data_IF_963994681040
#
_entry.id   IF_963994681040
#
_cell.length_a   1.000
_cell.length_b   1.000
_cell.length_c   1.000
_cell.angle_alpha   90.00
_cell.angle_beta   90.00
_cell.angle_gamma   90.00
#
_symmetry.space_group_name_H-M   'P 1'
#
loop_
_entity.id
_entity.type
_entity.pdbx_description
1 polymer ?
#
# COMPACT_ATOMS: atom_id res chain seq x y z
N UNK A 1 18.38 32.40 25.79
CA UNK A 1 19.83 32.41 24.67
C UNK A 1 19.47 31.92 23.44
N UNK A 2 20.39 31.72 22.23
CA UNK A 2 19.59 31.26 21.53
C UNK A 2 19.34 29.67 20.71
N UNK A 3 19.82 28.85 21.93
CA UNK A 3 19.73 27.60 22.07
C UNK A 3 18.53 27.05 22.73
N UNK A 4 17.93 28.10 23.46
CA UNK A 4 16.40 28.49 24.23
C UNK A 4 15.50 28.16 22.97
N UNK A 5 15.71 29.71 21.91
CA UNK A 5 14.94 29.55 21.45
C UNK A 5 14.72 28.44 19.93
N UNK A 6 16.28 27.59 19.73
CA UNK A 6 16.00 26.79 19.01
C UNK A 6 15.06 25.78 19.25
N UNK A 7 15.00 25.06 20.75
CA UNK A 7 14.55 24.62 21.66
C UNK A 7 12.78 24.38 21.74
N UNK A 8 12.43 25.40 21.86
CA UNK A 8 11.56 25.91 21.38
C UNK A 8 10.99 25.29 20.10
N UNK A 9 11.47 26.34 19.28
CA UNK A 9 10.91 25.69 17.58
C UNK A 9 11.35 24.59 17.53
N UNK A 10 11.99 23.69 18.17
CA UNK A 10 12.02 22.39 18.12
C UNK A 10 10.84 21.33 18.41
N UNK A 11 10.46 21.80 19.38
CA UNK A 11 9.21 21.38 20.26
C UNK A 11 8.01 21.74 19.48
N UNK A 12 7.66 23.31 19.05
CA UNK A 12 6.75 23.38 18.66
C UNK A 12 5.76 22.84 16.81
N UNK A 13 7.77 22.32 16.40
CA UNK A 13 7.85 21.70 14.90
C UNK A 13 7.03 20.06 15.28
N UNK A 14 7.85 20.03 16.15
CA UNK A 14 7.24 18.64 16.33
C UNK A 14 5.71 18.18 17.01
N UNK A 15 5.25 18.90 17.80
CA UNK A 15 3.60 19.21 17.97
C UNK A 15 2.72 19.43 16.43
N UNK A 16 3.40 20.36 15.73
CA UNK A 16 2.67 20.63 14.39
C UNK A 16 3.26 19.66 13.35
N UNK A 17 4.22 18.61 13.87
CA UNK A 17 3.95 16.73 12.83
C UNK A 17 3.20 15.94 13.57
N UNK A 18 2.83 16.08 14.71
CA UNK A 18 1.93 15.19 14.95
C UNK A 18 0.44 15.43 14.29
N UNK A 19 0.02 16.80 14.73
CA UNK A 19 -1.19 17.33 14.11
C UNK A 19 -1.08 16.98 12.37
N UNK A 20 0.17 17.55 11.78
CA UNK A 20 -0.15 16.88 10.30
C UNK A 20 -0.56 15.90 10.19
N UNK A 21 -0.06 14.33 10.76
CA UNK A 21 -0.33 13.42 10.64
C UNK A 21 -1.74 13.43 11.27
N UNK A 22 -2.62 13.62 12.15
CA UNK A 22 -3.54 13.31 12.48
C UNK A 22 -4.63 14.19 11.61
N UNK A 23 -4.43 15.25 11.25
CA UNK A 23 -5.66 16.15 10.66
C UNK A 23 -5.48 16.10 8.81
N UNK A 24 -3.78 16.22 8.79
CA UNK A 24 -3.64 16.49 7.26
C UNK A 24 -3.32 15.33 6.58
N UNK A 25 -2.71 14.54 7.38
CA UNK A 25 -2.77 13.15 6.56
C UNK A 25 -4.21 12.05 5.80
N UNK A 26 -5.15 12.31 7.34
CA UNK A 26 -6.58 11.79 7.27
C UNK A 26 -7.47 12.43 6.34
N UNK A 27 -6.80 13.70 5.74
CA UNK A 27 -7.79 14.57 5.33
C UNK A 27 -7.63 14.16 3.64
N UNK A 28 -6.07 14.43 3.81
CA UNK A 28 -5.31 14.51 2.14
C UNK A 28 -5.49 12.78 1.94
N UNK A 29 -5.29 11.65 2.65
CA UNK A 29 -5.53 10.27 2.03
C UNK A 29 -7.27 10.78 1.62
N UNK A 30 -8.04 11.06 2.54
CA UNK A 30 -9.62 10.88 2.14
C UNK A 30 -9.63 11.51 0.81
N UNK A 31 -9.32 12.77 0.62
CA UNK A 31 -9.07 13.29 -0.83
C UNK A 31 -8.92 12.96 -1.82
N UNK A 32 -7.69 12.27 -1.83
CA UNK A 32 -7.08 11.64 -3.02
C UNK A 32 -7.95 10.34 -3.16
N UNK A 33 -8.51 9.74 -2.06
CA UNK A 33 -8.77 8.43 -2.68
C UNK A 33 -10.76 8.74 -3.16
N UNK A 34 -11.28 10.00 -3.06
CA UNK A 34 -12.27 10.33 -3.48
C UNK A 34 -11.76 10.75 -4.92
N UNK A 35 -10.95 11.72 -5.40
CA UNK A 35 -10.08 11.59 -6.31
C UNK A 35 -10.25 10.76 -7.32
N UNK A 36 -9.18 9.54 -7.04
CA UNK A 36 -9.25 8.63 -7.88
C UNK A 36 -10.39 7.64 -8.57
N UNK A 37 -11.19 7.56 -7.10
CA UNK A 37 -12.69 6.95 -7.24
C UNK A 37 -13.38 7.70 -8.58
N UNK A 38 -13.53 9.05 -8.33
CA UNK A 38 -14.01 10.41 -9.08
C UNK A 38 -13.48 9.89 -10.72
N UNK A 39 -11.75 9.93 -10.98
CA UNK A 39 -11.23 9.82 -12.06
C UNK A 39 -11.49 8.24 -12.82
N UNK A 40 -12.08 7.65 -11.92
CA UNK A 40 -11.70 6.00 -12.55
C UNK A 40 -13.52 6.18 -13.32
N UNK A 41 -14.49 6.74 -12.59
CA UNK A 41 -15.84 7.27 -13.65
C UNK A 41 -16.18 7.60 -14.87
N UNK A 42 -14.53 8.26 -15.02
CA UNK A 42 -14.80 8.73 -16.25
C UNK A 42 -13.37 8.38 -17.25
N UNK A 43 -12.96 7.11 -16.52
CA UNK A 43 -11.37 6.54 -17.61
C UNK A 43 -11.95 5.37 -17.36
N UNK A 44 -11.87 4.49 -18.55
CA UNK A 44 -11.90 3.19 -19.13
C UNK A 44 -10.85 2.40 -18.64
N UNK A 45 -9.85 3.18 -18.19
CA UNK A 45 -8.93 2.55 -17.65
C UNK A 45 -8.88 2.07 -16.30
N UNK A 46 -9.43 0.98 -15.28
CA UNK A 46 -9.37 0.44 -14.53
C UNK A 46 -8.30 0.72 -13.77
N UNK A 47 -6.93 0.98 -14.16
CA UNK A 47 -5.91 1.08 -13.72
C UNK A 47 -5.30 1.26 -12.42
N UNK A 48 -5.94 2.27 -11.91
CA UNK A 48 -5.63 2.94 -10.80
C UNK A 48 -6.34 2.21 -9.49
N UNK A 49 -7.32 1.23 -9.46
CA UNK A 49 -7.93 0.64 -8.18
C UNK A 49 -7.05 -0.79 -8.32
N UNK A 50 -6.44 -1.46 -9.06
CA UNK A 50 -5.97 -2.56 -9.07
C UNK A 50 -4.53 -2.95 -9.35
N UNK A 51 -3.53 -3.07 -9.28
CA UNK A 51 -2.30 -3.35 -10.03
C UNK A 51 -2.70 -4.74 -10.65
N UNK A 52 -2.75 -4.58 -11.84
CA UNK A 52 -3.81 -5.70 -12.57
C UNK A 52 -1.58 -5.63 -13.06
N UNK A 53 -0.64 -6.56 -12.81
CA UNK A 53 0.13 -7.01 -13.98
C UNK A 53 -0.50 -7.51 -14.92
N UNK A 54 0.13 -7.83 -16.09
CA UNK A 54 0.37 -8.00 -17.84
C UNK A 54 -0.61 -9.49 -17.61
N UNK A 55 0.19 -10.11 -16.60
CA UNK A 55 -0.54 -11.80 -16.07
C UNK A 55 -1.90 -11.80 -15.53
N UNK A 56 -2.36 -10.41 -15.10
CA UNK A 56 -3.88 -10.81 -14.55
C UNK A 56 -3.50 -10.68 -12.83
N UNK A 57 -4.86 -10.85 -12.17
CA UNK A 57 -4.80 -10.64 -10.51
C UNK A 57 -4.44 -12.07 -10.41
N UNK A 58 -3.34 -12.40 -9.10
CA UNK A 58 -3.12 -13.58 -8.34
C UNK A 58 -3.99 -13.61 -6.86
N UNK A 59 -4.47 -14.22 -6.35
CA UNK A 59 -4.78 -14.57 -4.86
C UNK A 59 -4.24 -15.67 -4.50
N UNK A 60 -3.60 -15.76 -3.41
CA UNK A 60 -3.72 -17.22 -2.41
C UNK A 60 -4.65 -17.43 -1.51
N UNK A 61 -5.81 -17.94 -1.35
CA UNK A 61 -6.92 -17.60 -0.47
C UNK A 61 -7.08 -19.17 0.40
N UNK A 62 -6.55 -19.00 1.71
CA UNK A 62 -6.79 -20.01 2.76
C UNK A 62 -8.13 -20.31 3.41
N UNK A 63 -8.70 -20.91 3.00
CA UNK A 63 -10.45 -21.48 3.54
C UNK A 63 -10.60 -22.49 4.44
N UNK A 64 -10.97 -22.97 5.39
CA UNK A 64 -11.04 -24.15 5.67
C UNK A 64 -9.38 -24.87 5.88
N UNK A 65 -9.68 -26.41 5.13
CA UNK A 65 -8.55 -27.32 4.91
C UNK A 65 -7.86 -27.36 3.33
N UNK A 66 -8.53 -25.90 2.85
CA UNK A 66 -8.26 -25.69 1.40
C UNK A 66 -7.59 -24.40 1.21
N UNK A 67 -6.21 -24.57 -0.10
CA UNK A 67 -5.39 -23.52 0.15
C UNK A 67 -5.84 -23.45 -1.38
N UNK A 68 -6.43 -22.64 -1.99
CA UNK A 68 -6.81 -22.13 -3.11
C UNK A 68 -6.23 -20.67 -3.64
N UNK A 69 -5.78 -21.21 -5.13
CA UNK A 69 -4.85 -20.31 -5.80
C UNK A 69 -5.93 -19.68 -7.19
N UNK A 70 -6.21 -18.17 -6.86
CA UNK A 70 -7.60 -17.85 -7.89
C UNK A 70 -6.63 -17.10 -8.77
N UNK A 71 -6.85 -17.08 -10.12
CA UNK A 71 -6.47 -16.27 -10.91
C UNK A 71 -7.26 -15.58 -11.70
N UNK A 72 -7.74 -14.60 -12.00
CA UNK A 72 -8.30 -13.99 -12.90
C UNK A 72 -7.61 -12.95 -13.92
N UNK A 73 -7.87 -12.54 -15.40
CA UNK A 73 -7.57 -12.16 -16.12
C UNK A 73 -7.68 -10.55 -15.87
N UNK A 74 -9.05 -10.64 -15.96
CA UNK A 74 -9.88 -8.79 -15.66
C UNK A 74 -10.42 -9.00 -14.41
N UNK A 75 -10.17 -7.59 -13.96
CA UNK A 75 -11.68 -7.19 -12.75
C UNK A 75 -12.08 -5.91 -13.47
N UNK A 76 -13.44 -5.94 -13.18
CA UNK A 76 -14.31 -5.10 -13.30
C UNK A 76 -15.28 -4.74 -12.39
N UNK A 77 -14.86 -3.25 -11.68
CA UNK A 77 -15.48 -3.06 -10.28
C UNK A 77 -15.99 -4.44 -9.60
N UNK A 78 -16.80 -5.35 -9.33
CA UNK A 78 -16.90 -6.52 -8.61
C UNK A 78 -17.04 -7.99 -9.37
N UNK A 79 -16.78 -7.99 -10.54
CA UNK A 79 -16.97 -9.30 -11.72
C UNK A 79 -14.90 -9.24 -11.94
N UNK A 80 -15.24 -10.61 -11.33
CA UNK A 80 -13.99 -10.79 -11.87
C UNK A 80 -14.11 -12.31 -13.54
N UNK A 81 -13.43 -11.93 -14.47
CA UNK A 81 -13.65 -12.07 -15.54
C UNK A 81 -12.34 -13.76 -15.84
N UNK A 82 -12.68 -14.34 -16.76
CA UNK A 82 -11.59 -15.49 -17.21
C UNK A 82 -10.95 -16.04 -15.90
N UNK A 83 -11.94 -16.56 -14.78
CA UNK A 83 -10.85 -16.69 -13.23
C UNK A 83 -10.94 -18.50 -13.50
N UNK A 84 -9.68 -18.67 -12.86
CA UNK A 84 -9.02 -20.22 -12.56
C UNK A 84 -9.06 -20.36 -11.01
N UNK A 85 -9.42 -21.41 -10.61
CA UNK A 85 -9.01 -21.67 -9.15
C UNK A 85 -8.45 -23.20 -8.62
N UNK A 86 -7.49 -22.68 -8.50
CA UNK A 86 -6.67 -24.22 -8.09
C UNK A 86 -7.07 -24.72 -6.68
N UNK A 87 -8.08 -25.22 -6.32
CA UNK A 87 -7.67 -26.19 -5.13
C UNK A 87 -6.82 -27.14 -4.52
N UNK A 88 -6.26 -26.94 -3.48
CA UNK A 88 -4.82 -27.78 -3.46
C UNK A 88 -5.66 -28.32 -1.78
N UNK A 89 -5.11 -29.56 -1.12
CA UNK A 89 -4.72 -29.72 0.36
C UNK A 89 -3.43 -29.06 0.90
N UNK A 90 -3.70 -29.11 2.19
CA UNK A 90 -2.18 -28.80 2.97
C UNK A 90 -0.99 -29.45 2.75
N UNK A 91 -1.15 -30.56 1.86
CA UNK A 91 0.46 -30.97 1.06
C UNK A 91 0.75 -30.11 -0.03
N UNK A 92 -0.47 -29.18 -0.82
CA UNK A 92 0.10 -29.06 -1.93
C UNK A 92 -0.58 -29.72 -3.40
N UNK A 93 -1.43 -30.64 -2.98
CA UNK A 93 -1.76 -31.49 -3.96
C UNK A 93 -2.76 -31.16 -4.61
N UNK A 94 -3.08 -31.01 -5.67
CA UNK A 94 -4.65 -30.73 -6.27
C UNK A 94 -5.91 -31.43 -6.10
N UNK A 95 -6.64 -30.93 -5.70
CA UNK A 95 -7.78 -31.40 -5.16
C UNK A 95 -9.08 -31.45 -7.05
N UNK A 96 -9.13 -29.76 -7.32
CA UNK A 96 -10.02 -29.65 -8.53
C UNK A 96 -9.32 -28.67 -8.88
N UNK A 97 -9.16 -28.43 -10.07
CA UNK A 97 -9.43 -26.79 -10.96
C UNK A 97 -10.47 -26.11 -11.46
N UNK A 98 -11.35 -24.98 -10.80
CA UNK A 98 -12.66 -24.77 -11.45
C UNK A 98 -12.24 -23.38 -12.65
N UNK A 99 -12.66 -23.32 -13.59
CA UNK A 99 -12.23 -22.61 -14.68
C UNK A 99 -13.63 -21.92 -15.14
N UNK A 100 -13.83 -20.77 -14.98
CA UNK A 100 -15.26 -19.70 -15.28
C UNK A 100 -15.07 -18.88 -16.12
N UNK A 101 -15.94 -18.19 -16.36
CA UNK A 101 -16.11 -17.04 -17.75
C UNK A 101 -16.22 -15.93 -16.56
N UNK A 102 -17.02 -15.45 -14.87
CA UNK A 102 -17.01 -15.14 -14.56
C UNK A 102 -17.05 -15.08 -12.78
N UNK A 103 -16.53 -14.52 -12.25
CA UNK A 103 -17.22 -14.38 -10.63
C UNK A 103 -17.32 -13.60 -9.99
N UNK A 104 -18.81 -12.87 -9.67
CA UNK A 104 -18.96 -11.91 -8.86
C UNK A 104 -18.37 -12.18 -7.39
N UNK A 105 -17.55 -11.07 -6.87
CA UNK A 105 -17.18 -11.24 -5.81
C UNK A 105 -17.30 -10.15 -4.61
N UNK A 106 -18.97 -9.56 -4.85
CA UNK A 106 -19.19 -8.62 -3.72
C UNK A 106 -19.47 -9.09 -2.38
N UNK A 107 -19.80 -10.07 -1.98
CA UNK A 107 -19.50 -10.55 -0.94
C UNK A 107 -18.41 -11.65 -0.78
N UNK A 108 -18.06 -12.05 0.25
CA UNK A 108 -17.44 -13.62 0.86
C UNK A 108 -18.21 -14.90 -0.15
N UNK A 109 -19.39 -14.68 -0.16
CA UNK A 109 -19.77 -16.14 -1.28
C UNK A 109 -19.78 -15.49 -2.64
N UNK A 110 -18.40 -15.91 -3.60
CA UNK A 110 -18.61 -15.92 -4.80
C UNK A 110 -20.02 -16.14 -5.82
N UNK A 111 -20.05 -15.46 -6.45
CA UNK A 111 -21.56 -16.45 -7.58
C UNK A 111 -20.78 -16.82 -8.56
N UNK A 112 -20.34 -17.34 -8.94
CA UNK A 112 -19.16 -18.20 -10.34
C UNK A 112 -20.23 -18.30 -11.47
N UNK A 113 -20.34 -18.60 -12.58
CA UNK A 113 -20.94 -18.24 -13.77
C UNK A 113 -20.04 -18.96 -14.68
N UNK A 114 -21.10 -19.94 -15.72
CA UNK A 114 -20.34 -20.74 -16.51
C UNK A 114 -19.12 -21.85 -15.84
N UNK A 115 -19.34 -22.14 -14.67
CA UNK A 115 -18.28 -22.88 -14.17
C UNK A 115 -18.02 -24.44 -14.99
N UNK A 116 -16.53 -25.29 -14.98
CA UNK A 116 -16.35 -26.11 -15.43
C UNK A 116 -15.17 -26.35 -14.11
N UNK A 117 -15.67 -27.27 -13.72
CA UNK A 117 -14.97 -28.28 -12.71
C UNK A 117 -14.08 -29.00 -13.14
N UNK A 118 -13.14 -29.37 -13.04
CA UNK A 118 -11.61 -30.69 -13.51
C UNK A 118 -11.56 -31.33 -11.91
N UNK A 119 -11.73 -32.45 -11.69
CA UNK A 119 -11.32 -33.38 -10.73
C UNK A 119 -10.08 -33.89 -11.04
N UNK A 120 -9.75 -34.45 -10.11
CA UNK A 120 -8.28 -35.44 -10.15
C UNK A 120 -8.42 -36.43 -11.03
N UNK A 121 -8.88 -36.44 -11.56
CA UNK A 121 -9.05 -38.18 -12.94
C UNK A 121 -9.14 -37.54 -13.90
N UNK A 122 -9.60 -36.22 -14.26
CA UNK A 122 -10.16 -35.18 -15.29
C UNK A 122 -11.50 -35.24 -15.92
N UNK A 123 -12.49 -36.09 -14.68
CA UNK A 123 -13.35 -35.82 -15.22
C UNK A 123 -13.97 -34.13 -14.88
N UNK A 124 -14.87 -33.71 -16.25
CA UNK A 124 -15.51 -32.19 -16.17
C UNK A 124 -17.15 -31.89 -15.68
N UNK A 125 -17.12 -31.52 -14.73
CA UNK A 125 -18.78 -31.29 -14.48
C UNK A 125 -18.73 -30.15 -14.69
N UNK A 126 -19.58 -29.49 -15.56
CA UNK A 126 -20.61 -28.14 -15.89
C UNK A 126 -21.50 -27.52 -15.18
N UNK A 127 -21.68 -26.68 -14.51
CA UNK A 127 -22.28 -25.83 -13.92
C UNK A 127 -22.60 -24.63 -14.09
N UNK A 128 -23.72 -24.41 -14.30
CA UNK A 128 -24.11 -22.86 -14.93
C UNK A 128 -23.95 -21.54 -13.87
N UNK A 129 -24.12 -21.77 -12.48
CA UNK A 129 -23.92 -21.08 -11.32
C UNK A 129 -23.44 -21.88 -10.37
N UNK A 130 -22.33 -21.65 -9.55
CA UNK A 130 -21.49 -21.95 -8.54
C UNK A 130 -21.73 -21.17 -6.88
N UNK A 131 -21.59 -21.40 -6.35
CA UNK A 131 -21.03 -20.79 -4.62
C UNK A 131 -20.17 -21.05 -4.47
N UNK A 132 -19.23 -20.37 -4.38
CA UNK A 132 -17.67 -20.27 -3.57
C UNK A 132 -17.36 -19.34 -2.46
N UNK A 133 -16.66 -19.99 -1.62
CA UNK A 133 -16.89 -19.59 -0.17
C UNK A 133 -15.09 -18.99 -0.02
N UNK A 134 -15.19 -17.47 -0.31
CA UNK A 134 -13.54 -17.36 0.09
C UNK A 134 -13.83 -16.53 1.13
N UNK A 135 -12.04 -15.92 1.64
CA UNK A 135 -11.62 -14.76 2.87
C UNK A 135 -12.22 -13.32 1.89
N UNK A 136 -11.94 -13.24 1.07
CA UNK A 136 -12.14 -12.07 -0.10
C UNK A 136 -13.42 -11.97 -0.58
N UNK A 137 -13.51 -10.51 -0.55
CA UNK A 137 -14.96 -9.75 -0.92
C UNK A 137 -13.97 -8.66 -1.82
N UNK A 138 -14.99 -8.18 -2.24
CA UNK A 138 -14.56 -7.00 -3.59
C UNK A 138 -13.67 -5.98 -3.09
N UNK A 139 -14.17 -5.38 -1.74
CA UNK A 139 -13.12 -4.36 -0.76
C UNK A 139 -12.15 -4.57 -0.57
N UNK A 140 -11.70 -6.07 -0.25
CA UNK A 140 -10.14 -6.59 0.52
C UNK A 140 -9.67 -7.02 -0.78
N UNK A 141 -10.24 -7.54 -1.79
CA UNK A 141 -9.60 -7.42 -3.36
C UNK A 141 -8.99 -5.79 -3.75
N UNK A 142 -9.73 -5.14 -3.64
CA UNK A 142 -9.53 -3.83 -3.84
C UNK A 142 -8.38 -2.87 -3.31
N UNK A 143 -8.32 -3.29 -1.63
CA UNK A 143 -7.98 -3.09 -0.68
C UNK A 143 -5.96 -3.85 -1.00
N UNK A 144 -5.99 -4.63 -1.35
CA UNK A 144 -5.07 -5.41 -1.87
C UNK A 144 -4.10 -4.67 -3.17
N UNK A 145 -4.73 -3.42 -3.74
CA UNK A 145 -4.25 -3.28 -4.71
C UNK A 145 -4.32 -1.46 -5.16
N UNK A 146 -4.54 -1.15 -3.65
CA UNK A 146 -5.12 0.49 -3.60
C UNK A 146 -3.83 1.40 -3.28
N UNK A 147 -3.46 2.07 -3.75
CA UNK A 147 -2.13 3.08 -3.88
C UNK A 147 -2.32 3.49 -2.42
N UNK A 148 -1.00 2.81 -1.65
CA UNK A 148 -1.03 2.77 0.05
C UNK A 148 -1.10 4.28 0.57
N UNK A 149 -0.24 5.31 -0.57
CA UNK A 149 -0.78 6.90 -0.25
C UNK A 149 -1.90 7.65 -0.24
N UNK A 150 -2.87 6.84 -0.87
CA UNK A 150 -4.34 6.91 -0.31
C UNK A 150 -4.84 6.49 0.81
N UNK A 151 -4.19 5.68 1.35
CA UNK A 151 -5.08 4.76 2.73
C UNK A 151 -4.65 5.98 4.06
N UNK A 152 -5.83 6.18 5.11
CA UNK A 152 -5.31 6.64 6.17
C UNK A 152 -4.16 5.34 6.79
N UNK A 153 -3.92 6.02 8.09
CA UNK A 153 -3.24 5.46 9.44
C UNK A 153 -3.97 4.14 9.65
N UNK A 154 -4.95 3.83 10.06
CA UNK A 154 -5.80 2.97 10.30
C UNK A 154 -6.01 1.94 9.33
N UNK A 155 -5.83 2.32 8.15
CA UNK A 155 -6.48 0.97 6.83
C UNK A 155 -5.54 0.80 6.25
N UNK A 156 -3.73 1.84 6.47
CA UNK A 156 -2.70 0.98 6.49
C UNK A 156 -2.35 -0.23 7.41
N UNK A 157 -2.96 0.14 8.66
CA UNK A 157 -2.46 -0.80 9.68
C UNK A 157 -3.68 -2.11 9.46
N UNK A 158 -4.36 -2.19 8.75
CA UNK A 158 -5.69 -2.97 8.51
C UNK A 158 -5.01 -4.06 7.55
N UNK A 159 -4.68 -3.07 5.99
CA UNK A 159 -3.31 -3.90 5.30
C UNK A 159 -2.63 -4.47 5.84
N UNK A 160 -1.94 -3.83 6.25
CA UNK A 160 -0.70 -4.42 6.96
C UNK A 160 -0.92 -6.62 7.45
N UNK A 161 -1.91 -5.99 8.31
CA UNK A 161 -2.32 -7.43 9.17
C UNK A 161 -3.01 -7.95 8.43
N UNK A 162 -4.21 -7.21 6.86
CA UNK A 162 -4.70 -8.43 5.85
C UNK A 162 -2.85 -9.15 5.12
N UNK A 163 -2.53 -8.10 4.78
CA UNK A 163 -1.51 -8.89 3.86
C UNK A 163 -0.40 -10.04 4.55
N UNK A 164 0.03 -9.68 5.75
CA UNK A 164 0.36 -10.99 7.03
C UNK A 164 -0.30 -11.95 7.12
N UNK A 165 -1.55 -12.15 7.08
CA UNK A 165 -2.54 -13.51 7.52
C UNK A 165 -2.09 -13.84 6.19
N UNK A 166 -2.39 -13.03 4.55
CA UNK A 166 -2.53 -13.84 3.66
C UNK A 166 -1.11 -14.41 2.62
N UNK A 167 0.09 -14.03 3.85
CA UNK A 167 1.57 -14.34 3.42
C UNK A 167 2.11 -13.93 2.22
N UNK A 168 1.57 -12.40 2.19
CA UNK A 168 1.74 -11.58 0.89
C UNK A 168 2.86 -10.46 1.84
N UNK A 169 3.83 -10.08 1.08
CA UNK A 169 5.15 -9.17 1.41
C UNK A 169 4.15 -8.20 2.12
N UNK A 170 5.04 -7.88 3.49
CA UNK A 170 4.55 -6.66 4.31
C UNK A 170 5.55 -5.17 4.06
N UNK A 171 6.31 -5.44 3.39
CA UNK A 171 7.40 -4.26 3.41
C UNK A 171 6.83 -2.72 2.66
N UNK A 172 6.32 -3.25 1.59
CA UNK A 172 5.66 -1.78 1.61
C UNK A 172 4.91 -0.91 2.25
N UNK A 173 4.04 -1.47 2.90
CA UNK A 173 2.95 -1.32 3.70
C UNK A 173 3.89 -0.76 5.09
N UNK A 174 4.70 -1.63 5.55
CA UNK A 174 5.58 -1.34 7.07
C UNK A 174 6.64 0.23 6.76
N UNK A 175 7.08 0.07 5.22
CA UNK A 175 7.73 1.50 5.06
C UNK A 175 7.07 2.72 5.19
N UNK A 176 5.73 2.74 4.43
CA UNK A 176 4.59 3.40 4.70
C UNK A 176 4.24 3.90 5.70
N UNK A 177 4.26 3.31 6.82
CA UNK A 177 3.66 3.63 7.89
C UNK A 177 4.89 4.13 8.79
N UNK A 178 6.09 3.45 8.60
CA UNK A 178 7.31 3.84 8.96
C UNK A 178 7.46 5.35 8.75
N UNK A 179 7.34 5.88 7.33
CA UNK A 179 7.71 7.24 7.34
C UNK A 179 6.71 8.42 7.56
N UNK A 180 5.38 8.03 8.05
CA UNK A 180 4.49 8.31 8.52
C UNK A 180 4.37 8.86 9.78
N UNK A 181 4.60 8.04 11.00
CA UNK A 181 4.93 7.55 11.72
C UNK A 181 6.70 8.76 12.26
N UNK A 182 7.39 8.61 11.60
CA UNK A 182 9.29 9.30 11.55
C UNK A 182 8.84 10.48 11.16
N UNK A 183 7.96 11.16 10.22
CA UNK A 183 7.77 12.67 9.91
C UNK A 183 7.29 13.75 11.02
N UNK A 184 7.38 13.32 12.18
CA UNK A 184 7.64 14.82 13.03
C UNK A 184 9.10 14.58 13.40
N UNK A 185 9.63 13.88 13.72
CA UNK A 185 10.90 13.90 13.54
C UNK A 185 12.19 14.46 12.63
N UNK A 186 11.44 14.04 11.52
CA UNK A 186 11.85 14.51 10.15
C UNK A 186 11.93 15.93 10.26
N UNK A 187 11.11 16.48 10.76
CA UNK A 187 10.82 18.00 10.49
C UNK A 187 11.71 18.87 11.50
N UNK A 188 11.69 18.00 12.60
CA UNK A 188 12.69 18.42 13.70
C UNK A 188 13.59 18.57 13.61
N UNK A 189 14.32 17.50 12.55
CA UNK A 189 16.09 17.52 12.31
C UNK A 189 15.94 18.71 11.32
N UNK A 190 15.19 19.02 10.54
CA UNK A 190 15.30 19.51 9.44
C UNK A 190 15.16 21.05 9.82
N UNK A 191 13.97 21.36 10.91
CA UNK A 191 14.40 22.51 11.20
C UNK A 191 15.99 22.88 11.98
N UNK A 192 16.84 21.72 13.02
CA UNK A 192 17.66 22.46 13.40
C UNK A 192 18.82 22.07 12.66
N UNK A 193 18.92 21.58 11.57
CA UNK A 193 19.81 21.95 10.40
C UNK A 193 19.57 23.28 9.93
N UNK A 194 18.42 23.83 9.52
CA UNK A 194 18.18 24.87 9.01
C UNK A 194 18.02 26.06 10.59
N UNK A 195 18.22 25.61 11.07
CA UNK A 195 18.67 26.79 12.42
C UNK A 195 19.87 27.39 12.32
N UNK A 196 20.86 25.80 12.29
CA UNK A 196 22.23 25.94 12.83
C UNK A 196 23.05 26.49 11.46
N UNK A 197 22.71 25.95 9.99
CA UNK A 197 23.01 27.26 8.82
C UNK A 197 22.89 28.83 9.36
N UNK A 198 21.76 28.95 9.37
CA UNK A 198 21.27 30.83 10.15
C UNK A 198 21.66 31.14 10.97
N UNK A 199 22.14 30.70 12.12
CA UNK A 199 22.59 31.50 13.04
C UNK A 199 24.04 31.53 13.08
N UNK A 200 24.80 30.95 12.40
CA UNK A 200 26.30 31.30 11.75
C UNK A 200 26.26 32.28 11.09
N UNK A 201 25.61 32.80 10.27
CA UNK A 201 25.68 33.68 9.63
C UNK A 201 26.10 35.25 10.61
N UNK A 202 27.17 35.85 10.06
CA UNK A 202 27.68 36.93 10.61
C UNK A 202 27.18 38.10 10.02
N UNK A 203 26.65 39.10 10.99
CA UNK A 203 26.04 40.39 11.01
C UNK A 203 26.24 40.88 9.10
N UNK A 204 27.49 41.18 8.61
CA UNK A 204 28.25 41.72 7.56
C UNK A 204 28.35 40.67 6.69
N UNK A 205 27.61 39.47 6.53
CA UNK A 205 27.70 38.25 5.53
C UNK A 205 26.58 38.36 4.48
N UNK A 206 26.69 37.91 3.42
CA UNK A 206 25.12 37.62 2.42
C UNK A 206 24.67 36.49 3.12
N UNK A 207 23.29 36.37 3.59
CA UNK A 207 22.46 35.52 3.86
C UNK A 207 22.32 34.83 3.02
N UNK A 208 22.61 35.06 1.36
CA UNK A 208 21.62 33.99 0.06
C UNK A 208 22.97 32.95 0.12
N UNK A 209 23.99 32.80 0.37
CA UNK A 209 25.07 31.43 0.76
C UNK A 209 24.56 30.50 1.12
N UNK A 210 24.14 31.03 2.20
CA UNK A 210 23.51 29.83 3.71
C UNK A 210 21.76 29.30 3.14
N UNK A 211 21.60 30.21 2.26
CA UNK A 211 19.93 29.88 1.90
C UNK A 211 20.21 28.94 0.93
N UNK A 212 20.88 29.26 0.00
CA UNK A 212 21.55 28.10 -1.02
C UNK A 212 22.44 26.75 -0.90
N UNK A 213 23.01 27.21 0.33
CA UNK A 213 23.60 25.94 1.00
C UNK A 213 22.11 25.05 1.83
N UNK A 214 21.44 25.62 2.30
CA UNK A 214 20.07 25.54 2.91
C UNK A 214 19.24 24.56 2.29
N UNK A 215 19.06 24.78 0.43
CA UNK A 215 18.15 24.65 -0.57
C UNK A 215 18.82 23.24 -1.13
N UNK A 216 20.29 23.11 -1.23
CA UNK A 216 21.53 22.01 -1.44
C UNK A 216 21.05 20.85 -0.76
N UNK A 217 21.38 21.24 0.69
CA UNK A 217 21.38 20.10 1.59
C UNK A 217 19.76 19.30 1.62
N UNK A 218 18.99 20.15 1.66
CA UNK A 218 17.68 19.66 1.71
C UNK A 218 17.31 18.80 0.30
N UNK A 219 17.69 18.89 -0.76
CA UNK A 219 17.48 18.02 -1.68
C UNK A 219 18.36 17.02 -1.87
N UNK A 220 19.80 16.86 -1.17
CA UNK A 220 20.62 15.89 -1.19
C UNK A 220 19.62 14.96 -0.19
N UNK A 221 19.10 15.55 1.11
CA UNK A 221 18.73 14.49 2.26
C UNK A 221 17.54 13.93 1.78
N UNK A 222 16.62 14.66 1.15
CA UNK A 222 15.22 14.17 0.05
C UNK A 222 15.63 13.06 -0.83
N UNK A 223 16.67 13.25 -1.73
CA UNK A 223 17.03 11.81 -2.32
C UNK A 223 18.21 11.07 -1.48
N UNK A 224 18.33 11.27 -0.56
CA UNK A 224 19.40 10.03 0.39
C UNK A 224 18.18 9.04 0.77
N UNK A 225 16.72 10.15 1.53
CA UNK A 225 16.00 9.25 2.10
C UNK A 225 14.95 8.28 1.00
N UNK A 226 15.15 8.87 -0.37
CA UNK A 226 14.83 8.20 -1.36
C UNK A 226 14.69 6.93 -1.67
N UNK A 227 16.52 7.13 -1.94
CA UNK A 227 17.22 5.52 -2.22
C UNK A 227 17.57 4.87 -0.98
N UNK A 228 17.95 5.51 0.37
CA UNK A 228 17.46 4.42 1.50
C UNK A 228 15.74 3.72 1.36
N UNK A 229 14.81 4.32 1.46
CA UNK A 229 13.62 3.62 1.17
C UNK A 229 13.25 2.34 0.29
N UNK A 230 13.92 2.93 -1.06
CA UNK A 230 14.31 1.86 -1.94
C UNK A 230 14.92 0.42 -1.68
N UNK A 231 15.86 0.92 -1.35
CA UNK A 231 16.79 -0.26 -0.23
C UNK A 231 15.76 -1.12 0.63
N UNK A 232 15.19 -0.28 1.55
CA UNK A 232 14.54 -1.04 2.74
C UNK A 232 13.15 -1.88 1.85
N UNK A 233 12.39 -1.53 0.69
CA UNK A 233 10.94 -2.09 0.03
C UNK A 233 12.19 -3.30 -0.77
N UNK A 234 12.99 -3.27 -1.12
CA UNK A 234 13.58 -3.97 -1.76
C UNK A 234 14.40 -5.51 -0.91
N UNK A 235 14.48 -5.24 0.26
CA UNK A 235 15.10 -6.34 1.37
C UNK A 235 16.64 -6.09 1.57
N UNK A 236 17.32 -5.21 0.72
CA UNK A 236 18.48 -4.95 0.97
C UNK A 236 18.82 -4.73 2.28
N UNK A 237 18.07 -3.38 2.86
CA UNK A 237 18.33 -3.27 4.64
C UNK A 237 16.92 -2.90 4.99
N UNK A 238 16.82 -3.34 6.60
CA UNK A 238 15.95 -3.40 7.16
C UNK A 238 15.00 -2.16 7.26
N UNK A 239 13.44 -2.59 7.05
CA UNK A 239 12.42 -1.30 6.58
C UNK A 239 12.94 -0.45 7.45
N UNK A 240 12.91 -0.54 9.02
CA UNK A 240 13.33 0.29 10.24
C UNK A 240 14.44 1.26 9.80
N UNK A 241 15.60 0.69 9.79
CA UNK A 241 16.61 1.41 9.21
C UNK A 241 16.58 2.44 7.79
N UNK A 242 15.42 2.09 7.18
CA UNK A 242 15.16 2.72 5.65
C UNK A 242 14.84 3.84 5.91
N UNK A 243 13.94 4.26 6.96
CA UNK A 243 13.00 5.39 7.20
C UNK A 243 13.83 6.00 8.12
N UNK A 244 14.22 5.64 8.97
CA UNK A 244 14.65 6.11 10.39
C UNK A 244 16.25 6.72 10.14
#
# INVERSE_FOLDING_TARGET
TNFDIIKIIAYLTFVLGIVIIIAFHTFSSSLKNNYLNFKNNFTDDNKYLAVINEEGLWIKDEFEDTINIINAEIIEKNILKNVSINQLDDNFTLINTIIADTADIKEKIWVINNAKEYDDTGKIIKKETMLFKSNFDYLKVNNLFSNLSSLNLLQLKNQYNDFKLLGYSTLDVESELHKIISMPIYLVIMILIGSTLMMNVKYNKSKIFNIILGVILSVLIYYLNYVFNIMGTNERIPVFLSVW
#
